data_IF_656399872787
#
_entry.id   IF_656399872787
#
_cell.length_a   1.000
_cell.length_b   1.000
_cell.length_c   1.000
_cell.angle_alpha   90.00
_cell.angle_beta   90.00
_cell.angle_gamma   90.00
#
_symmetry.space_group_name_H-M   'P 1'
#
loop_
_entity.id
_entity.type
_entity.pdbx_description
1 polymer ?
#
# COMPACT_ATOMS: atom_id res chain seq x y z
N UNK A 1 1.49 -9.47 18.90
CA UNK A 1 0.94 -8.56 18.06
C UNK A 1 1.89 -7.52 17.37
N UNK A 2 1.54 -7.50 15.83
CA UNK A 2 1.93 -7.02 15.24
C UNK A 2 1.64 -5.50 15.06
N UNK A 3 2.31 -4.15 14.80
CA UNK A 3 1.94 -3.27 14.29
C UNK A 3 2.50 -2.61 12.59
N UNK A 4 2.14 -2.06 11.46
CA UNK A 4 1.97 -2.09 10.25
C UNK A 4 1.80 -0.75 9.59
N UNK A 5 2.59 -0.67 9.11
CA UNK A 5 2.44 0.94 8.15
C UNK A 5 1.80 0.27 6.75
N UNK A 6 0.32 0.44 6.75
CA UNK A 6 -0.20 0.37 4.99
C UNK A 6 -0.83 1.65 4.75
N UNK A 7 0.03 1.82 3.48
CA UNK A 7 -1.04 3.12 2.46
C UNK A 7 -1.75 2.48 1.68
N UNK A 8 -3.01 3.57 1.77
CA UNK A 8 -4.47 2.85 0.86
C UNK A 8 -4.27 4.02 -0.01
N UNK A 9 -4.41 3.99 -1.12
CA UNK A 9 -4.55 4.79 -2.09
C UNK A 9 -5.52 5.68 -2.03
N UNK A 10 -5.29 6.93 -2.52
CA UNK A 10 -7.10 7.93 -3.03
C UNK A 10 -7.57 7.21 -4.08
N UNK A 11 -7.71 6.93 -5.37
CA UNK A 11 -8.41 6.43 -6.37
C UNK A 11 -8.95 5.42 -5.76
N UNK A 12 -8.50 4.00 -5.14
CA UNK A 12 -8.90 2.89 -4.69
C UNK A 12 -9.90 3.26 -3.39
N UNK A 13 -9.54 4.25 -2.54
CA UNK A 13 -10.66 4.66 -1.32
C UNK A 13 -11.73 5.86 -1.88
N UNK A 14 -11.65 6.32 -3.21
CA UNK A 14 -12.56 7.02 -3.87
C UNK A 14 -13.54 6.51 -4.62
N UNK A 15 -12.81 5.33 -5.25
CA UNK A 15 -13.39 4.25 -6.55
C UNK A 15 -14.68 3.22 -5.35
N UNK A 16 -13.66 2.77 -4.63
CA UNK A 16 -14.08 1.58 -3.76
C UNK A 16 -14.28 1.12 -2.53
N UNK A 17 -13.11 1.87 -1.95
CA UNK A 17 -13.06 1.84 -0.50
C UNK A 17 -14.33 2.12 0.34
N UNK A 18 -14.17 2.15 1.83
CA UNK A 18 -15.37 2.13 2.69
C UNK A 18 -14.84 3.29 3.84
N UNK A 19 -14.77 4.56 4.15
CA UNK A 19 -13.90 5.37 5.20
C UNK A 19 -13.76 4.50 6.53
N UNK A 20 -13.27 4.53 7.34
CA UNK A 20 -12.52 4.22 8.50
C UNK A 20 -12.25 5.20 9.20
N UNK A 21 -12.31 5.15 10.98
CA UNK A 21 -11.19 5.92 11.70
C UNK A 21 -10.90 5.32 12.67
N UNK A 22 -10.05 6.04 13.39
CA UNK A 22 -9.17 5.55 14.75
C UNK A 22 -9.91 4.76 15.04
N UNK A 23 -9.50 3.42 15.83
CA UNK A 23 -10.15 2.46 16.75
C UNK A 23 -10.63 1.80 15.87
N UNK A 24 -11.34 1.52 14.78
CA UNK A 24 -12.17 0.72 14.09
C UNK A 24 -11.35 -0.53 13.93
N UNK A 25 -12.29 -1.79 13.80
CA UNK A 25 -11.59 -2.57 12.79
C UNK A 25 -11.89 -3.23 11.59
N UNK A 26 -10.29 -3.12 11.13
CA UNK A 26 -10.49 -3.10 9.44
C UNK A 26 -10.02 -4.76 8.96
N UNK A 27 -10.49 -4.90 7.43
CA UNK A 27 -9.99 -6.36 6.99
C UNK A 27 -9.72 -5.86 5.67
N UNK A 28 -8.15 -5.99 5.18
CA UNK A 28 -7.63 -5.10 3.81
C UNK A 28 -7.15 -6.44 3.33
N UNK A 29 -7.25 -6.62 1.84
CA UNK A 29 -6.21 -7.59 0.97
C UNK A 29 -4.76 -6.35 1.06
N UNK A 30 -3.63 -7.18 1.19
CA UNK A 30 -2.42 -6.50 1.44
C UNK A 30 -1.56 -6.87 0.45
N UNK A 31 -0.85 -5.95 -0.07
CA UNK A 31 0.32 -6.32 -1.18
C UNK A 31 1.30 -5.70 -0.63
N UNK A 32 2.23 -6.21 -1.00
CA UNK A 32 3.84 -5.99 -1.06
C UNK A 32 4.53 -5.45 -1.96
N UNK A 33 4.74 -4.30 -1.98
CA UNK A 33 4.91 -3.69 -3.22
C UNK A 33 6.77 -3.06 -2.73
N UNK A 34 7.19 -2.79 -4.09
CA UNK A 34 8.41 -2.35 -3.90
C UNK A 34 8.22 -0.76 -3.96
N UNK A 35 9.12 -0.29 -2.56
CA UNK A 35 8.53 1.27 -2.30
C UNK A 35 8.99 1.90 -3.39
N UNK A 36 9.91 2.07 -4.23
CA UNK A 36 10.18 2.60 -5.66
C UNK A 36 9.33 2.80 -6.36
N UNK A 37 8.14 2.21 -6.28
CA UNK A 37 7.34 1.84 -7.35
C UNK A 37 5.81 2.90 -6.61
N UNK A 38 5.86 3.14 -5.54
CA UNK A 38 4.89 4.02 -4.88
C UNK A 38 5.69 4.69 -4.36
N UNK A 39 4.58 6.19 -5.11
CA UNK A 39 4.96 7.83 -5.12
C UNK A 39 6.62 8.17 -4.96
N UNK A 40 7.00 7.04 -6.11
CA UNK A 40 8.55 7.45 -6.14
C UNK A 40 10.02 7.33 -5.16
N UNK A 41 8.95 6.30 -3.84
CA UNK A 41 10.56 5.90 -2.92
C UNK A 41 10.33 6.75 -1.83
N UNK A 42 11.57 6.38 -1.29
CA UNK A 42 11.66 7.49 0.22
C UNK A 42 10.83 7.02 1.30
N UNK A 43 10.50 5.81 0.96
CA UNK A 43 9.44 5.53 2.38
C UNK A 43 10.46 4.73 3.92
N UNK A 44 11.71 5.08 3.91
CA UNK A 44 12.33 4.46 4.76
C UNK A 44 11.80 4.01 6.16
N UNK A 45 10.96 4.72 6.89
CA UNK A 45 10.56 5.07 8.09
C UNK A 45 9.42 3.91 8.24
N UNK A 46 8.63 3.94 7.22
CA UNK A 46 7.14 2.71 6.81
C UNK A 46 7.46 1.42 6.06
N UNK A 47 8.51 1.26 5.64
CA UNK A 47 8.90 -0.11 5.13
C UNK A 47 8.56 -1.20 6.28
N UNK A 48 7.85 -2.13 5.58
CA UNK A 48 8.02 -3.44 6.09
C UNK A 48 8.34 -4.68 5.99
N UNK A 49 9.17 -5.04 7.00
CA UNK A 49 10.47 -6.02 6.71
C UNK A 49 9.50 -7.20 7.10
N UNK A 50 9.00 -8.02 6.35
CA UNK A 50 8.30 -9.16 6.73
C UNK A 50 9.20 -10.70 6.49
N UNK A 51 8.89 -11.40 7.35
CA UNK A 51 9.70 -12.77 7.25
C UNK A 51 9.08 -13.57 7.29
N UNK A 52 8.77 -15.02 6.50
CA UNK A 52 7.57 -15.63 6.23
C UNK A 52 8.00 -16.67 5.53
N UNK A 53 6.67 -17.63 5.34
CA UNK A 53 6.52 -18.63 4.36
C UNK A 53 5.95 -18.55 2.75
N UNK A 54 6.15 -18.51 2.20
CA UNK A 54 5.94 -18.30 0.91
C UNK A 54 5.00 -19.55 0.72
N UNK A 55 3.52 -19.12 0.53
CA UNK A 55 2.26 -20.33 0.04
C UNK A 55 1.55 -19.49 -1.11
N UNK A 56 0.66 -20.91 -1.75
CA UNK A 56 -0.18 -20.23 -2.31
C UNK A 56 -1.73 -20.39 -1.90
N UNK A 57 -2.74 -19.37 -1.82
CA UNK A 57 -3.60 -19.46 -1.38
C UNK A 57 -4.53 -18.62 -2.13
N UNK A 58 -5.83 -19.37 -3.01
CA UNK A 58 -6.72 -19.01 -3.68
C UNK A 58 -5.91 -18.70 -5.18
N UNK A 59 -4.83 -19.09 -5.21
CA UNK A 59 -4.24 -18.94 -6.78
C UNK A 59 -3.43 -18.10 -6.46
N UNK A 60 -3.37 -17.22 -5.56
CA UNK A 60 -2.23 -16.09 -5.56
C UNK A 60 -1.10 -16.71 -4.27
N UNK A 61 -0.16 -16.07 -4.89
CA UNK A 61 1.48 -16.11 -4.30
C UNK A 61 1.36 -15.02 -2.92
N UNK A 62 1.28 -15.58 -1.99
CA UNK A 62 1.72 -14.45 -0.59
C UNK A 62 2.50 -14.89 0.53
N UNK A 63 3.37 -13.90 0.83
CA UNK A 63 4.25 -14.04 2.23
C UNK A 63 3.31 -14.41 3.60
N UNK A 64 3.52 -15.27 4.17
CA UNK A 64 2.92 -15.29 5.65
C UNK A 64 4.09 -15.28 6.73
N UNK A 65 3.47 -14.50 7.14
CA UNK A 65 4.52 -13.75 8.53
C UNK A 65 4.14 -14.84 9.85
N UNK A 66 5.03 -14.72 10.86
CA UNK A 66 4.53 -15.79 12.02
C UNK A 66 3.44 -15.36 13.14
N UNK A 67 3.59 -13.50 13.04
CA UNK A 67 2.54 -12.67 13.91
C UNK A 67 1.25 -12.64 12.84
N UNK A 68 1.12 -13.29 12.07
CA UNK A 68 -0.42 -13.48 11.39
C UNK A 68 -0.56 -12.67 9.86
N UNK A 69 0.29 -11.50 10.20
CA UNK A 69 0.29 -10.56 8.68
C UNK A 69 0.63 -11.73 7.04
N UNK A 70 -0.08 -11.60 6.50
CA UNK A 70 -0.66 -12.46 5.15
C UNK A 70 -0.44 -11.47 4.07
N UNK A 71 0.48 -11.11 3.35
CA UNK A 71 0.57 -10.03 2.02
C UNK A 71 0.63 -11.32 0.41
N UNK A 72 0.11 -10.23 -0.36
CA UNK A 72 0.10 -10.77 -1.61
C UNK A 72 1.86 -10.33 -2.12
N UNK A 73 2.24 -11.03 -2.72
CA UNK A 73 3.75 -10.78 -3.64
C UNK A 73 3.63 -10.20 -5.27
N UNK A 74 2.00 -10.65 -5.44
CA UNK A 74 1.61 -10.05 -7.02
C UNK A 74 0.61 -9.28 -7.02
N UNK A 75 -0.02 -8.40 -7.84
CA UNK A 75 -1.37 -8.34 -7.90
C UNK A 75 -2.17 -9.17 -8.88
N UNK A 76 -1.52 -10.07 -9.79
CA UNK A 76 -2.23 -11.07 -10.65
C UNK A 76 -2.38 -12.33 -9.82
N UNK A 77 -3.44 -12.91 -10.08
CA UNK A 77 -3.23 -14.85 -9.76
C UNK A 77 -2.00 -15.66 -10.41
N UNK A 78 -1.04 -16.54 -9.88
CA UNK A 78 -0.10 -17.09 -10.89
C UNK A 78 -0.48 -17.76 -11.68
N UNK A 79 -1.47 -18.25 -12.12
CA UNK A 79 -1.54 -18.60 -13.25
C UNK A 79 -2.04 -17.57 -14.62
N UNK A 80 -2.11 -16.46 -14.16
CA UNK A 80 -2.22 -15.36 -15.33
C UNK A 80 -1.15 -14.93 -15.05
N UNK A 81 0.02 -14.65 -14.70
CA UNK A 81 0.99 -14.29 -14.62
C UNK A 81 2.31 -15.03 -15.69
N UNK A 82 2.88 -13.99 -16.12
CA UNK A 82 3.90 -15.27 -17.63
C UNK A 82 5.01 -15.37 -16.25
N UNK A 83 5.83 -17.25 -16.22
CA UNK A 83 6.90 -17.33 -15.40
C UNK A 83 7.59 -16.64 -15.15
N UNK A 84 8.27 -15.97 -15.87
CA UNK A 84 9.28 -15.14 -15.61
C UNK A 84 9.38 -13.88 -15.23
N UNK A 85 8.00 -13.52 -14.66
CA UNK A 85 7.41 -12.30 -13.95
C UNK A 85 7.07 -12.54 -12.22
N UNK A 86 6.83 -13.94 -12.35
CA UNK A 86 6.23 -15.07 -10.82
C UNK A 86 7.60 -14.58 -9.72
N UNK A 87 8.69 -14.30 -10.28
CA UNK A 87 9.77 -14.33 -9.37
C UNK A 87 10.52 -15.78 -9.33
N UNK A 88 11.51 -15.66 -8.47
CA UNK A 88 11.90 -16.98 -8.07
C UNK A 88 11.33 -18.02 -6.98
N UNK A 89 10.44 -17.05 -6.22
CA UNK A 89 9.99 -16.96 -4.55
C UNK A 89 8.95 -18.80 -5.24
N UNK A 90 9.01 -19.89 -4.29
CA UNK A 90 8.41 -20.83 -4.25
C UNK A 90 7.58 -21.39 -3.22
N UNK A 91 6.21 -21.75 -3.60
CA UNK A 91 6.00 -22.27 -2.32
C UNK A 91 6.31 -23.39 -1.18
N UNK A 92 6.62 -23.01 0.24
CA UNK A 92 7.16 -23.45 1.07
C UNK A 92 8.90 -22.77 1.18
N UNK A 93 9.31 -22.08 0.69
CA UNK A 93 10.39 -21.09 1.01
C UNK A 93 9.99 -20.07 2.00
N UNK A 94 11.47 -20.11 2.98
CA UNK A 94 11.30 -18.92 3.75
C UNK A 94 11.75 -17.79 3.33
N UNK A 95 11.77 -16.91 2.94
CA UNK A 95 11.74 -15.57 2.63
C UNK A 95 12.17 -14.68 3.68
N UNK A 96 12.39 -13.01 3.33
CA UNK A 96 12.78 -12.03 3.72
C UNK A 96 12.83 -10.52 2.78
N UNK A 97 11.22 -10.16 2.89
CA UNK A 97 11.29 -9.26 1.82
C UNK A 97 10.70 -7.72 2.73
N UNK A 98 11.44 -6.43 1.76
CA UNK A 98 11.30 -5.33 2.15
C UNK A 98 10.26 -4.43 1.29
N UNK A 99 9.64 -4.01 1.56
CA UNK A 99 8.44 -3.03 1.12
C UNK A 99 7.44 -2.39 1.62
N UNK A 100 6.85 -1.30 1.19
CA UNK A 100 5.25 -1.31 1.27
C UNK A 100 4.16 -1.90 1.73
N UNK A 101 3.42 -1.99 2.27
CA UNK A 101 2.42 -2.79 2.48
C UNK A 101 1.31 -1.80 2.07
N UNK A 102 0.45 -1.87 1.05
CA UNK A 102 -0.51 -1.19 0.27
C UNK A 102 -2.06 -2.41 -0.03
N UNK A 103 -2.73 -1.49 0.42
CA UNK A 103 -4.36 -2.05 -0.01
C UNK A 103 -4.25 -2.50 -1.12
N UNK A 104 -4.80 -3.56 -1.46
CA UNK A 104 -5.25 -3.84 -3.20
C UNK A 104 -6.66 -4.71 -3.51
N UNK A 105 -7.23 -4.02 -4.00
CA UNK A 105 -8.57 -4.50 -3.99
C UNK A 105 -9.33 -5.19 -5.23
N UNK A 106 -8.26 -4.47 -6.15
CA UNK A 106 -8.50 -4.75 -8.02
C UNK A 106 -7.59 -6.26 -8.24
N UNK A 107 -8.01 -6.90 -8.74
CA UNK A 107 -7.96 -8.48 -9.06
C UNK A 107 -8.64 -9.58 -7.85
N UNK A 108 -8.30 -10.25 -8.16
CA UNK A 108 -8.89 -11.92 -7.54
C UNK A 108 -9.36 -11.99 -5.98
N UNK A 109 -10.01 -12.42 -5.66
CA UNK A 109 -10.39 -13.15 -4.17
C UNK A 109 -9.46 -13.68 -3.52
N UNK A 110 -8.43 -12.23 -2.86
CA UNK A 110 -6.97 -13.05 -1.74
C UNK A 110 -7.40 -13.01 -0.62
N UNK A 111 -6.68 -13.44 0.55
CA UNK A 111 -6.85 -13.36 1.85
C UNK A 111 -6.62 -12.08 2.32
N UNK A 112 -7.59 -11.33 3.16
CA UNK A 112 -7.98 -10.17 3.93
C UNK A 112 -6.92 -10.01 5.19
N UNK A 113 -6.50 -9.34 5.86
CA UNK A 113 -5.67 -9.44 6.93
C UNK A 113 -6.66 -8.05 8.05
N UNK A 114 -6.90 -8.66 9.25
CA UNK A 114 -7.95 -7.85 9.94
C UNK A 114 -6.91 -7.42 11.22
N UNK A 115 -6.67 -5.72 11.16
CA UNK A 115 -6.20 -5.23 12.36
C UNK A 115 -7.67 -4.28 12.66
N UNK A 116 -6.81 -3.92 13.77
CA UNK A 116 -7.24 -2.32 14.07
C UNK A 116 -6.13 -0.80 14.24
N UNK A 117 -6.60 -0.19 13.93
CA UNK A 117 -6.53 1.53 13.54
C UNK A 117 -6.10 1.82 14.12
N UNK A 118 -4.62 2.52 14.40
CA UNK A 118 -4.04 2.74 15.42
C UNK A 118 -3.52 4.38 15.13
N UNK A 119 -3.44 4.36 13.95
CA UNK A 119 -3.30 6.08 13.46
C UNK A 119 -4.15 6.11 12.11
N UNK A 120 -4.32 7.26 11.51
CA UNK A 120 -4.62 7.78 10.09
C UNK A 120 -4.01 8.91 9.44
N UNK A 121 -3.06 8.98 8.55
CA UNK A 121 -2.70 10.28 8.29
C UNK A 121 -3.03 10.34 6.69
N UNK A 122 -3.09 11.28 6.07
CA UNK A 122 -3.30 11.78 5.25
C UNK A 122 -1.96 11.95 4.50
N UNK A 123 -1.71 11.63 3.50
CA UNK A 123 -0.44 11.27 2.42
C UNK A 123 -0.70 12.64 1.55
N UNK A 124 -0.33 13.95 1.53
CA UNK A 124 0.26 14.95 0.43
C UNK A 124 1.34 14.54 -0.05
N UNK A 125 1.31 14.24 -1.35
CA UNK A 125 2.42 14.35 -2.63
C UNK A 125 2.49 15.21 -3.34
N UNK A 126 4.23 15.53 -3.54
CA UNK A 126 4.41 16.53 -4.46
C UNK A 126 4.47 15.81 -6.36
N UNK A 127 3.89 16.20 -6.94
CA UNK A 127 4.05 16.15 -8.49
C UNK A 127 4.39 16.95 -9.43
N UNK A 128 5.16 16.47 -10.35
CA UNK A 128 6.36 17.59 -11.48
C UNK A 128 5.40 17.09 -12.20
N UNK A 129 5.71 17.99 -13.99
CA UNK A 129 5.50 17.55 -14.99
C UNK A 129 6.85 16.65 -15.56
N UNK A 130 6.41 15.34 -16.08
CA UNK A 130 7.60 14.87 -16.81
C UNK A 130 8.31 15.31 -18.00
N UNK A 131 7.85 16.34 -18.48
CA UNK A 131 8.23 17.79 -19.72
C UNK A 131 7.30 18.68 -19.76
N UNK A 132 7.74 20.35 -19.26
CA UNK A 132 7.03 21.34 -19.61
C UNK A 132 5.60 21.27 -20.29
N UNK A 133 4.23 21.50 -19.88
CA UNK A 133 3.14 21.08 -20.34
C UNK A 133 3.11 20.18 -20.94
N UNK A 134 3.18 18.78 -20.66
CA UNK A 134 2.74 17.31 -20.99
C UNK A 134 1.70 17.07 -20.39
N UNK A 135 1.16 17.97 -19.16
CA UNK A 135 0.46 17.45 -18.29
C UNK A 135 0.32 16.00 -17.65
N UNK A 136 2.03 15.25 -18.26
CA UNK A 136 1.84 13.81 -17.18
C UNK A 136 2.93 14.33 -16.35
N UNK A 137 2.25 13.80 -15.09
CA UNK A 137 3.12 13.88 -13.89
C UNK A 137 3.53 12.63 -13.22
N UNK A 138 4.58 13.17 -12.28
CA UNK A 138 5.41 11.93 -12.11
C UNK A 138 5.40 12.59 -10.24
N UNK A 139 5.64 11.67 -9.33
CA UNK A 139 5.83 12.03 -8.04
C UNK A 139 7.51 12.45 -7.96
N UNK A 140 7.51 13.43 -6.92
CA UNK A 140 8.71 13.76 -6.86
C UNK A 140 9.03 13.01 -5.51
N UNK A 141 9.99 12.76 -5.08
CA UNK A 141 10.52 11.68 -4.10
C UNK A 141 11.23 12.42 -2.93
N UNK A 142 10.53 11.79 -1.95
CA UNK A 142 10.61 12.25 -1.16
C UNK A 142 10.13 13.69 -0.34
N UNK A 143 8.95 14.20 -1.68
CA UNK A 143 8.06 15.53 -1.38
C UNK A 143 6.66 15.33 -1.07
N UNK A 144 6.65 14.55 0.05
CA UNK A 144 5.12 14.01 0.84
C UNK A 144 5.20 14.90 2.52
N UNK A 145 4.09 15.17 3.14
CA UNK A 145 3.89 15.61 4.45
C UNK A 145 2.89 14.45 4.69
N UNK A 146 2.87 14.21 6.34
CA UNK A 146 1.20 13.69 6.59
C UNK A 146 0.46 15.03 7.52
N UNK A 147 -0.35 14.03 7.17
CA UNK A 147 -1.38 15.32 8.20
C UNK A 147 -2.60 14.00 9.09
N UNK A 148 -1.86 14.36 10.22
CA UNK A 148 -3.33 13.15 11.20
C UNK A 148 -4.77 13.69 11.03
N UNK A 149 -5.06 12.77 11.04
CA UNK A 149 -6.87 12.87 10.63
C UNK A 149 -7.80 11.51 11.37
N UNK A 150 -8.58 12.05 12.20
CA UNK A 150 -9.24 10.80 13.04
C UNK A 150 -10.13 10.30 12.39
N UNK A 151 -10.93 10.21 11.19
CA UNK A 151 -11.34 9.44 9.90
C UNK A 151 -10.54 10.01 8.32
N UNK A 152 -10.26 8.82 7.74
CA UNK A 152 -10.21 8.32 6.41
C UNK A 152 -10.82 9.46 6.10
N UNK A 153 -10.89 10.08 4.88
CA UNK A 153 -11.26 10.99 3.78
C UNK A 153 -11.88 9.97 3.45
N UNK A 154 -13.10 9.86 2.38
CA UNK A 154 -13.95 9.16 1.52
C UNK A 154 -13.14 10.23 -0.04
N UNK A 155 -13.34 11.01 -0.05
CA UNK A 155 -12.87 11.96 -1.13
C UNK A 155 -11.68 12.89 -0.71
N UNK A 156 -10.11 12.79 -1.65
CA UNK A 156 -9.09 13.86 -1.68
C UNK A 156 -9.14 14.83 -2.34
N UNK A 157 -8.29 15.49 -2.25
CA UNK A 157 -8.31 17.14 -2.40
C UNK A 157 -7.03 17.68 -3.23
N UNK A 158 -7.01 18.12 -3.89
CA UNK A 158 -5.64 19.13 -4.59
C UNK A 158 -5.51 20.10 -3.34
N UNK A 159 -3.94 19.72 -2.83
CA UNK A 159 -4.24 20.75 -1.63
C UNK A 159 -3.03 21.87 -1.70
N UNK A 160 -2.43 21.84 -2.83
CA UNK A 160 -1.41 23.22 -3.26
C UNK A 160 -1.95 24.23 -4.71
N UNK A 161 -1.10 25.31 -4.47
CA UNK A 161 -1.38 26.34 -5.88
C UNK A 161 -0.28 25.20 -6.99
N UNK A 162 -1.54 25.39 -7.95
CA UNK A 162 -0.66 24.99 -9.01
C UNK A 162 0.00 25.94 -9.52
N UNK A 163 1.86 25.79 -9.07
CA UNK A 163 2.41 26.49 -9.79
C UNK A 163 3.08 25.90 -10.61
N UNK A 164 3.51 26.48 -12.27
CA UNK A 164 4.26 26.41 -13.15
C UNK A 164 4.86 25.09 -13.40
N UNK A 165 4.20 23.78 -13.65
CA UNK A 165 4.66 22.65 -13.63
C UNK A 165 5.08 22.25 -12.61
N UNK A 166 4.14 22.24 -11.37
CA UNK A 166 4.49 21.88 -9.91
C UNK A 166 3.12 21.51 -9.20
N UNK A 167 2.44 20.36 -8.71
CA UNK A 167 1.11 20.57 -8.32
C UNK A 167 1.47 19.83 -6.78
N UNK A 168 0.31 19.43 -5.78
CA UNK A 168 0.45 18.63 -4.74
C UNK A 168 -1.14 18.42 -4.31
N UNK A 169 -1.20 17.29 -4.14
CA UNK A 169 -2.28 16.40 -3.96
C UNK A 169 -2.41 14.98 -2.76
N UNK A 170 -3.66 15.31 -2.18
CA UNK A 170 -3.78 14.06 -1.47
C UNK A 170 -3.61 13.31 -2.30
N UNK A 171 -2.29 12.02 -2.06
CA UNK A 171 -2.50 10.47 -2.45
C UNK A 171 -3.12 9.15 -2.09
N UNK A 172 -3.50 9.43 -0.96
CA UNK A 172 -4.24 8.33 -0.04
C UNK A 172 -4.40 8.82 1.73
N UNK A 173 -4.00 7.61 2.16
CA UNK A 173 -3.62 7.61 3.83
C UNK A 173 -2.86 6.24 3.88
N UNK A 174 -1.63 6.95 4.90
CA UNK A 174 -0.82 5.84 5.96
C UNK A 174 -1.59 5.79 6.67
N UNK A 175 -1.72 4.32 7.65
CA UNK A 175 -2.47 3.55 8.48
C UNK A 175 -1.59 3.08 8.88
N UNK A 176 -1.80 3.24 10.59
CA UNK A 176 -0.83 2.81 11.36
C UNK A 176 -2.02 0.94 11.95
N UNK A 177 -1.87 -0.21 11.48
CA UNK A 177 -2.77 -1.62 11.62
C UNK A 177 -2.06 -2.17 12.43
N UNK A 178 -2.45 -2.17 13.55
CA UNK A 178 -2.35 -3.21 14.90
C UNK A 178 -2.97 -5.10 14.49
N UNK A 179 -2.27 -6.07 14.13
CA UNK A 179 -2.57 -7.11 13.80
C UNK A 179 -2.58 -7.92 14.74
N UNK A 180 -3.90 -8.69 15.45
CA UNK A 180 -3.29 -9.59 16.77
C UNK A 180 -2.13 -10.78 16.74
N UNK A 181 -1.71 -11.57 17.11
CA UNK A 181 -1.06 -12.83 16.98
C UNK A 181 -2.19 -13.64 16.68
N UNK A 182 -1.93 -14.67 15.71
CA UNK A 182 -2.54 -16.21 15.65
C UNK A 182 -2.53 -17.42 16.26
#
# INVERSE_FOLDING_TARGET
MGIWHVFYADWQMECCGTPFSLGDEVSWPLLLNDSGDVLGGDWDDELAKVVGEVADVGGVRVLREETGLTVALHEDPVDVIAPEALGEERPGDRIRLVGLLTVERHGDQWPEVTGRVRSVQVVSQEYAETVPGSRTWHPVPGQRSLRPVETCPKWFTDTGPHTRGRRRMDAGVLVTLEIPDR
#
